data_IF_122210860373
#
_entry.id   IF_122210860373
#
_cell.length_a   1.000
_cell.length_b   1.000
_cell.length_c   1.000
_cell.angle_alpha   90.00
_cell.angle_beta   90.00
_cell.angle_gamma   90.00
#
_symmetry.space_group_name_H-M   'P 1'
#
loop_
_entity.id
_entity.type
_entity.pdbx_description
1 polymer ?
#
# COMPACT_ATOMS: atom_id res chain seq x y z
N UNK A 1 -6.72 -46.40 33.73
CA UNK A 1 -5.96 -45.88 32.50
C UNK A 1 -6.73 -44.47 32.26
N UNK A 2 -8.02 -44.13 32.89
CA UNK A 2 -8.30 -42.97 32.70
C UNK A 2 -7.14 -41.84 33.71
N UNK A 3 -7.16 -41.97 34.81
CA UNK A 3 -6.57 -41.21 35.86
C UNK A 3 -5.04 -40.55 34.93
N UNK A 4 -4.33 -41.51 34.47
CA UNK A 4 -2.85 -40.61 33.95
C UNK A 4 -3.27 -39.69 33.08
N UNK A 5 -4.59 -39.96 32.44
CA UNK A 5 -5.00 -38.82 31.11
C UNK A 5 -5.20 -37.91 31.64
N UNK A 6 -6.01 -38.14 32.97
CA UNK A 6 -5.81 -36.56 33.29
C UNK A 6 -4.93 -35.73 33.62
N UNK A 7 -4.20 -36.45 34.50
CA UNK A 7 -2.74 -35.80 34.91
C UNK A 7 -2.27 -35.60 34.02
N UNK A 8 -1.83 -36.02 32.42
CA UNK A 8 -1.21 -35.40 31.59
C UNK A 8 -1.99 -33.81 30.97
N UNK A 9 -3.15 -34.12 31.23
CA UNK A 9 -3.98 -32.64 30.48
C UNK A 9 -4.27 -31.54 31.53
N UNK A 10 -4.28 -32.01 33.33
CA UNK A 10 -3.68 -30.63 33.87
C UNK A 10 -2.42 -29.88 34.20
N UNK A 11 -1.24 -31.16 33.37
CA UNK A 11 0.11 -30.48 33.51
C UNK A 11 0.33 -29.90 32.29
N UNK A 12 -0.70 -30.21 30.98
CA UNK A 12 -0.65 -29.40 29.64
C UNK A 12 -1.42 -28.12 29.99
N UNK A 13 -2.32 -28.03 30.73
CA UNK A 13 -3.50 -26.51 30.85
C UNK A 13 -2.50 -25.98 31.98
N UNK A 14 -1.92 -26.58 32.76
CA UNK A 14 -0.64 -25.73 33.66
C UNK A 14 0.77 -24.91 32.84
N UNK A 15 1.03 -25.66 31.70
CA UNK A 15 2.17 -25.28 31.06
C UNK A 15 1.66 -24.47 30.08
N UNK A 16 0.40 -24.63 29.31
CA UNK A 16 0.05 -23.28 28.23
C UNK A 16 -0.43 -22.21 28.91
N UNK A 17 -0.76 -22.27 30.66
CA UNK A 17 -1.06 -20.98 31.29
C UNK A 17 0.03 -20.58 31.45
N UNK A 18 1.28 -21.19 31.97
CA UNK A 18 2.58 -20.44 32.01
C UNK A 18 2.80 -19.73 30.57
N UNK A 19 2.77 -20.68 29.97
CA UNK A 19 3.10 -19.69 28.36
C UNK A 19 2.69 -18.70 28.19
N UNK A 20 0.96 -18.55 28.30
CA UNK A 20 0.05 -17.39 27.53
C UNK A 20 0.33 -15.98 28.96
N UNK A 21 0.92 -16.49 30.20
CA UNK A 21 1.47 -15.04 31.11
C UNK A 21 2.24 -14.18 30.72
N UNK A 22 3.61 -15.50 30.24
CA UNK A 22 5.19 -14.91 29.23
C UNK A 22 4.86 -14.05 28.35
N UNK A 23 3.60 -14.36 27.45
CA UNK A 23 3.27 -13.84 26.63
C UNK A 23 3.21 -12.35 26.21
N UNK A 24 1.83 -12.33 27.51
CA UNK A 24 0.94 -11.23 28.02
C UNK A 24 1.64 -10.43 28.68
N UNK A 25 2.98 -10.49 29.00
CA UNK A 25 3.82 -9.53 30.41
C UNK A 25 4.70 -9.06 29.18
N UNK A 26 5.24 -9.70 27.97
CA UNK A 26 5.87 -9.50 26.68
C UNK A 26 5.14 -8.08 25.74
N UNK A 27 3.67 -8.70 26.01
CA UNK A 27 3.00 -7.74 25.65
C UNK A 27 2.92 -6.07 25.81
N UNK A 28 2.87 -6.10 27.18
CA UNK A 28 2.63 -5.22 28.50
C UNK A 28 3.63 -4.53 28.42
N UNK A 29 5.17 -5.13 28.71
CA UNK A 29 6.02 -4.55 28.37
C UNK A 29 6.49 -3.51 27.23
N UNK A 30 5.86 -3.72 25.94
CA UNK A 30 6.07 -3.49 24.62
C UNK A 30 5.14 -2.44 24.34
N UNK A 31 3.86 -2.58 25.11
CA UNK A 31 2.77 -1.42 25.18
C UNK A 31 3.35 -0.50 26.05
N UNK A 32 4.09 -0.76 27.43
CA UNK A 32 4.63 0.16 28.01
C UNK A 32 5.92 1.07 27.66
N UNK A 33 6.55 0.65 26.87
CA UNK A 33 7.74 0.86 26.05
C UNK A 33 7.17 2.47 25.19
N UNK A 34 6.47 1.82 24.16
CA UNK A 34 5.68 2.73 23.25
C UNK A 34 4.72 3.74 24.09
N UNK A 35 4.55 3.61 25.10
CA UNK A 35 3.62 4.07 25.60
C UNK A 35 4.58 6.12 26.87
N UNK A 36 5.80 5.14 26.78
CA UNK A 36 6.87 6.04 27.61
C UNK A 36 7.28 7.07 26.31
N UNK A 37 7.01 6.22 24.99
CA UNK A 37 7.83 7.20 23.95
C UNK A 37 6.70 8.53 23.68
N UNK A 38 5.66 8.59 24.13
CA UNK A 38 4.30 9.61 23.44
C UNK A 38 4.21 10.74 24.69
N UNK A 39 4.79 10.68 25.72
CA UNK A 39 4.33 11.12 26.96
C UNK A 39 5.91 12.56 27.53
N UNK A 40 6.78 13.16 25.74
CA UNK A 40 7.88 14.24 26.12
C UNK A 40 7.23 14.67 24.49
N UNK A 41 6.12 14.99 24.79
CA UNK A 41 6.04 17.00 24.11
C UNK A 41 4.73 17.01 24.60
N UNK A 42 4.37 18.12 25.66
CA UNK A 42 3.37 18.73 26.04
C UNK A 42 4.28 20.22 26.93
N UNK A 43 4.54 21.17 26.01
CA UNK A 43 4.22 22.54 26.48
C UNK A 43 4.56 23.83 25.69
N UNK A 44 3.30 24.53 25.61
CA UNK A 44 3.48 25.43 24.56
C UNK A 44 2.74 25.92 23.47
N UNK A 45 1.51 26.26 24.07
CA UNK A 45 0.81 26.79 22.45
C UNK A 45 0.42 28.14 23.07
N UNK A 46 1.38 29.75 22.35
CA UNK A 46 -0.25 30.16 21.91
C UNK A 46 -0.49 30.51 20.22
N UNK A 47 -1.39 30.37 19.93
CA UNK A 47 -2.06 31.14 18.69
C UNK A 47 -1.98 32.46 18.54
N UNK A 48 -1.48 32.75 17.12
CA UNK A 48 -1.47 33.88 16.45
C UNK A 48 -0.96 33.65 15.15
N UNK A 49 -1.46 33.69 13.44
CA UNK A 49 -1.66 34.20 12.87
C UNK A 49 -0.49 34.42 11.45
N UNK A 50 -0.84 33.80 10.59
CA UNK A 50 0.40 33.73 9.56
C UNK A 50 1.09 34.97 9.01
N UNK A 51 1.74 34.97 8.02
CA UNK A 51 2.91 35.94 7.28
C UNK A 51 4.23 36.14 7.67
N UNK A 52 5.03 35.54 7.49
CA UNK A 52 5.78 36.49 6.35
C UNK A 52 7.06 35.80 5.58
N UNK A 53 6.68 35.86 4.26
CA UNK A 53 6.91 35.81 2.94
C UNK A 53 8.59 36.16 3.41
N UNK A 54 9.64 35.72 2.88
CA UNK A 54 10.76 35.23 2.40
C UNK A 54 12.29 34.43 2.34
N UNK A 55 13.03 33.97 1.98
CA UNK A 55 13.60 34.37 0.61
C UNK A 55 13.89 33.80 -0.26
N UNK A 56 14.14 33.12 -1.44
CA UNK A 56 14.75 32.09 -2.93
C UNK A 56 15.89 31.60 -2.06
N UNK A 57 16.12 30.69 -1.70
CA UNK A 57 16.93 29.40 -2.47
C UNK A 57 16.74 27.97 -1.79
N UNK A 58 15.85 27.27 -2.20
CA UNK A 58 15.48 25.56 -2.32
C UNK A 58 16.75 25.11 -2.63
N UNK A 59 17.77 24.74 -1.37
CA UNK A 59 18.58 24.01 -0.92
C UNK A 59 18.02 22.74 -0.45
N UNK A 60 17.77 22.14 -0.75
CA UNK A 60 17.89 20.52 -0.32
C UNK A 60 18.39 19.55 -0.23
N UNK A 61 18.87 19.74 1.31
CA UNK A 61 20.46 18.75 2.04
C UNK A 61 19.76 17.21 1.48
N UNK A 62 20.65 16.24 1.46
CA UNK A 62 19.81 14.83 1.01
C UNK A 62 21.38 13.84 1.50
N UNK A 63 21.80 13.40 2.35
CA UNK A 63 22.15 12.64 2.74
C UNK A 63 22.51 11.18 1.50
N UNK A 64 23.62 10.94 1.31
CA UNK A 64 23.88 9.67 0.41
C UNK A 64 23.93 8.53 0.94
N UNK A 65 22.93 7.00 0.94
CA UNK A 65 23.04 6.10 1.79
C UNK A 65 24.29 5.25 1.62
N UNK A 66 25.03 5.48 1.03
CA UNK A 66 26.39 4.57 0.54
C UNK A 66 27.68 5.32 1.54
N UNK A 67 27.94 6.69 1.15
CA UNK A 67 29.25 7.40 2.06
C UNK A 67 28.66 8.52 2.64
N UNK A 68 27.83 8.49 3.30
CA UNK A 68 27.15 9.61 4.26
C UNK A 68 27.57 11.11 4.06
N UNK A 69 27.91 11.54 2.80
CA UNK A 69 28.00 12.50 2.77
C UNK A 69 26.26 13.59 2.56
N UNK A 70 26.77 14.61 2.58
CA UNK A 70 25.54 15.75 2.65
C UNK A 70 25.23 16.34 1.14
N UNK A 71 25.01 16.02 0.22
CA UNK A 71 24.55 16.48 -0.96
C UNK A 71 23.57 17.51 -0.99
N UNK A 72 23.91 18.64 -1.12
CA UNK A 72 23.15 19.89 -1.36
C UNK A 72 22.55 20.46 -3.49
N UNK A 73 21.40 19.76 -3.10
CA UNK A 73 20.60 20.31 -4.13
C UNK A 73 19.83 21.64 -4.44
N UNK A 74 20.34 22.47 -5.32
CA UNK A 74 20.05 23.45 -5.43
C UNK A 74 18.60 23.59 -6.53
N UNK A 75 17.48 24.18 -5.92
CA UNK A 75 16.32 24.10 -7.14
C UNK A 75 16.14 22.42 -7.68
N UNK A 76 15.50 21.36 -6.19
CA UNK A 76 15.37 19.95 -6.45
C UNK A 76 14.08 19.99 -7.76
N UNK A 77 13.38 19.60 -8.66
CA UNK A 77 12.93 19.39 -9.92
C UNK A 77 12.38 18.14 -10.03
N UNK A 78 11.28 17.66 -9.78
CA UNK A 78 10.93 16.97 -9.36
C UNK A 78 10.85 15.75 -10.38
N UNK A 79 10.83 14.48 -10.09
CA UNK A 79 10.88 13.09 -11.69
C UNK A 79 12.64 13.45 -11.84
N UNK A 80 13.17 14.32 -11.60
CA UNK A 80 14.89 14.02 -11.65
C UNK A 80 15.48 13.08 -10.63
N UNK A 81 16.43 12.27 -11.10
CA UNK A 81 17.04 11.32 -10.61
C UNK A 81 18.56 12.24 -10.10
N UNK A 82 18.66 12.33 -8.95
CA UNK A 82 19.91 13.01 -8.73
C UNK A 82 21.35 12.20 -7.92
N UNK A 83 22.27 12.25 -8.36
CA UNK A 83 23.46 11.62 -7.95
C UNK A 83 24.36 12.33 -7.08
N UNK A 84 25.05 11.03 -6.06
CA UNK A 84 25.67 12.07 -5.12
C UNK A 84 27.31 12.34 -5.48
N UNK A 85 27.85 13.65 -4.86
CA UNK A 85 29.03 14.03 -5.67
C UNK A 85 29.94 13.17 -5.49
N UNK A 86 30.39 12.44 -4.12
CA UNK A 86 31.20 11.99 -3.62
C UNK A 86 31.41 10.77 -4.30
N UNK A 87 30.18 9.56 -4.79
CA UNK A 87 30.23 8.39 -4.60
C UNK A 87 29.40 8.31 -5.58
N UNK A 88 28.94 9.34 -6.23
CA UNK A 88 27.68 9.17 -7.22
C UNK A 88 26.67 8.28 -7.42
N UNK A 89 26.32 7.41 -6.69
CA UNK A 89 24.91 6.62 -5.79
C UNK A 89 23.82 7.52 -6.00
N UNK A 90 23.22 7.20 -6.42
CA UNK A 90 21.58 7.49 -6.58
C UNK A 90 21.32 8.02 -5.70
N UNK A 91 20.66 9.16 -5.30
CA UNK A 91 20.18 9.48 -3.76
C UNK A 91 18.66 9.58 -4.03
N UNK A 92 18.34 9.22 -2.46
CA UNK A 92 16.82 9.48 -2.43
C UNK A 92 16.28 10.66 -1.84
N UNK A 93 16.21 11.85 -3.25
CA UNK A 93 15.50 13.19 -2.79
C UNK A 93 14.12 12.83 -2.37
N UNK A 94 13.63 13.44 -1.43
CA UNK A 94 12.42 13.47 -0.71
C UNK A 94 11.79 14.02 -2.25
N UNK A 95 10.87 13.82 -2.72
CA UNK A 95 9.96 14.57 -3.65
C UNK A 95 8.96 15.44 -2.72
N UNK A 96 9.53 16.76 -2.76
CA UNK A 96 8.13 17.62 -1.78
C UNK A 96 7.10 17.52 -3.20
N UNK A 97 6.47 16.82 -3.26
CA UNK A 97 5.01 16.21 -3.95
C UNK A 97 3.98 16.90 -3.23
N UNK A 98 4.11 18.05 -3.24
CA UNK A 98 2.07 18.23 -3.47
C UNK A 98 2.19 17.34 -4.53
N UNK A 99 1.96 16.04 -4.47
CA UNK A 99 0.79 15.78 -5.01
C UNK A 99 -0.50 16.45 -4.59
N UNK A 100 -1.05 17.17 -5.94
CA UNK A 100 -2.03 17.22 -6.19
C UNK A 100 -3.18 15.94 -5.33
N UNK A 101 -3.67 16.01 -4.36
CA UNK A 101 -4.59 15.28 -3.92
C UNK A 101 -5.30 15.07 -4.78
N UNK A 102 -5.28 14.16 -5.99
CA UNK A 102 -5.98 13.50 -7.15
C UNK A 102 -7.13 12.74 -5.94
N UNK A 103 -8.45 13.64 -5.31
CA UNK A 103 -9.12 12.60 -4.28
C UNK A 103 -9.48 11.52 -5.25
N UNK A 104 -9.04 10.14 -4.40
CA UNK A 104 -8.98 8.83 -5.35
C UNK A 104 -10.83 8.84 -5.38
N UNK A 105 -11.33 8.30 -7.13
CA UNK A 105 -12.58 8.81 -7.29
C UNK A 105 -12.81 7.06 -7.03
N UNK A 106 -14.22 7.64 -5.87
CA UNK A 106 -14.83 6.34 -5.36
C UNK A 106 -16.06 5.95 -6.25
N UNK A 107 -16.31 5.04 -6.70
CA UNK A 107 -17.26 4.55 -7.88
C UNK A 107 -18.07 3.51 -7.39
N UNK A 108 -19.20 3.81 -7.31
CA UNK A 108 -20.03 2.52 -7.14
C UNK A 108 -20.23 1.18 -8.35
N UNK A 109 -20.35 -0.17 -7.82
CA UNK A 109 -20.15 -0.93 -8.93
C UNK A 109 -21.79 -0.91 -9.17
N UNK A 110 -22.42 -1.38 -10.57
CA UNK A 110 -23.51 -1.64 -11.00
C UNK A 110 -24.27 -2.59 -10.45
N UNK A 111 -23.59 -3.79 -10.04
CA UNK A 111 -23.63 -5.02 -10.27
C UNK A 111 -24.14 -5.57 -8.75
N UNK A 112 -22.75 -4.85 -7.35
CA UNK A 112 -22.57 -5.14 -6.54
C UNK A 112 -23.18 -4.14 -5.53
N UNK A 113 -22.95 -2.81 -6.07
CA UNK A 113 -22.94 -1.50 -4.97
C UNK A 113 -22.07 -1.83 -4.27
N UNK A 114 -21.08 -2.25 -4.47
CA UNK A 114 -20.11 -1.99 -3.38
C UNK A 114 -18.61 -1.04 -4.10
N UNK A 115 -18.39 0.08 -3.55
CA UNK A 115 -17.13 1.05 -3.42
C UNK A 115 -16.54 0.62 -3.70
N UNK A 116 -16.22 0.81 -5.16
CA UNK A 116 -14.48 0.47 -5.69
C UNK A 116 -13.60 2.26 -5.59
N UNK A 117 -12.29 2.35 -5.43
CA UNK A 117 -11.09 2.94 -5.40
C UNK A 117 -10.26 3.01 -7.08
N UNK A 118 -11.03 4.30 -7.45
CA UNK A 118 -10.54 3.99 -9.36
C UNK A 118 -8.92 4.77 -9.03
N UNK A 119 -8.26 3.95 -9.57
CA UNK A 119 -6.44 4.61 -9.49
C UNK A 119 -6.62 5.69 -10.81
N UNK A 120 -6.50 6.76 -10.36
CA UNK A 120 -5.78 8.04 -11.72
C UNK A 120 -5.14 7.65 -12.73
N UNK A 121 -4.48 6.22 -12.74
CA UNK A 121 -4.16 5.76 -14.29
C UNK A 121 -4.65 5.75 -15.31
N UNK A 122 -4.83 5.98 -16.83
CA UNK A 122 -5.50 5.27 -17.52
C UNK A 122 -5.56 4.16 -17.75
N UNK A 123 -6.53 3.15 -17.76
CA UNK A 123 -6.55 1.80 -17.73
C UNK A 123 -7.58 1.67 -18.99
N UNK A 124 -7.50 0.79 -19.89
CA UNK A 124 -8.57 0.43 -20.94
C UNK A 124 -9.38 -0.27 -20.44
N UNK A 125 -9.43 -0.93 -18.60
CA UNK A 125 -11.36 -1.79 -18.67
C UNK A 125 -10.41 -1.57 -16.65
N UNK A 126 -11.93 -0.62 -16.10
CA UNK A 126 -11.77 -1.05 -14.75
C UNK A 126 -12.94 -2.40 -13.85
N UNK A 127 -12.24 -2.83 -13.16
CA UNK A 127 -13.31 -4.44 -12.75
C UNK A 127 -13.51 -3.61 -11.53
N UNK A 128 -14.76 -4.47 -10.80
CA UNK A 128 -15.32 -4.47 -9.60
C UNK A 128 -14.17 -5.46 -8.84
N UNK A 129 -13.74 -5.01 -7.42
CA UNK A 129 -12.76 -5.82 -6.42
C UNK A 129 -13.11 -6.61 -5.78
N UNK A 130 -14.78 -6.96 -5.74
CA UNK A 130 -15.24 -8.07 -5.04
C UNK A 130 -15.85 -8.66 -5.98
N UNK A 131 -17.17 -8.10 -7.13
CA UNK A 131 -17.62 -9.01 -8.16
C UNK A 131 -16.95 -8.58 -9.69
N UNK A 132 -16.20 -8.05 -9.93
CA UNK A 132 -14.93 -7.98 -11.03
C UNK A 132 -15.94 -8.15 -11.99
N UNK A 133 -17.32 -7.76 -12.19
CA UNK A 133 -17.55 -6.66 -13.41
C UNK A 133 -17.22 -5.28 -13.31
N UNK A 134 -17.52 -5.09 -14.94
CA UNK A 134 -16.58 -3.58 -15.23
C UNK A 134 -17.37 -2.67 -14.89
N UNK A 135 -16.55 -1.77 -13.93
CA UNK A 135 -17.11 -0.53 -13.45
C UNK A 135 -17.29 0.53 -14.52
N UNK A 136 -16.98 0.70 -15.73
CA UNK A 136 -16.69 1.90 -16.91
C UNK A 136 -17.34 1.18 -17.99
N UNK A 137 -18.31 1.23 -18.60
CA UNK A 137 -18.52 1.70 -20.07
C UNK A 137 -17.57 1.81 -20.68
N UNK A 138 -17.20 1.70 -21.71
CA UNK A 138 -15.83 2.12 -22.67
C UNK A 138 -16.88 3.98 -22.74
N UNK A 139 -16.39 4.66 -23.29
CA UNK A 139 -16.99 6.47 -23.59
C UNK A 139 -16.96 6.23 -24.95
N UNK A 140 -17.28 5.53 -25.71
CA UNK A 140 -18.21 5.26 -27.27
C UNK A 140 -19.25 4.59 -27.17
N UNK A 141 -20.01 5.32 -27.92
CA UNK A 141 -21.32 4.42 -28.81
C UNK A 141 -21.09 3.69 -29.85
N UNK A 142 -20.45 2.72 -29.22
CA UNK A 142 -20.19 1.81 -30.24
C UNK A 142 -21.43 0.17 -30.03
N UNK A 143 -22.22 0.47 -30.98
CA UNK A 143 -23.01 -0.55 -32.11
C UNK A 143 -23.06 -1.77 -31.17
N UNK A 144 -24.42 -1.97 -30.78
CA UNK A 144 -24.80 -3.80 -30.57
C UNK A 144 -24.10 -4.94 -31.25
N UNK A 145 -23.70 -5.77 -30.86
CA UNK A 145 -22.85 -6.72 -31.77
C UNK A 145 -21.73 -7.39 -31.84
N UNK A 146 -21.17 -7.65 -30.75
CA UNK A 146 -19.94 -8.13 -30.95
C UNK A 146 -20.15 -9.50 -28.95
N UNK A 147 -20.15 -10.51 -29.87
CA UNK A 147 -19.88 -11.59 -29.16
C UNK A 147 -18.65 -11.83 -28.14
N UNK A 148 -18.26 -10.57 -27.53
CA UNK A 148 -17.07 -10.90 -26.78
C UNK A 148 -16.78 -12.50 -26.05
N UNK A 149 -15.96 -12.77 -26.32
CA UNK A 149 -15.40 -14.29 -25.89
C UNK A 149 -14.85 -13.91 -24.69
N UNK A 150 -15.34 -13.99 -23.56
CA UNK A 150 -15.00 -13.92 -22.39
C UNK A 150 -14.32 -15.22 -21.41
N UNK A 151 -12.96 -15.27 -20.99
CA UNK A 151 -11.83 -16.35 -20.89
C UNK A 151 -11.88 -15.97 -19.21
N UNK A 152 -11.39 -17.34 -18.78
CA UNK A 152 -11.38 -17.37 -17.08
C UNK A 152 -9.78 -17.64 -16.89
N UNK A 153 -9.25 -16.64 -16.58
CA UNK A 153 -7.25 -16.95 -16.06
C UNK A 153 -7.10 -16.88 -15.20
N UNK A 154 -6.63 -18.13 -14.41
CA UNK A 154 -6.25 -18.59 -13.37
C UNK A 154 -4.54 -18.10 -12.83
N UNK A 155 -4.52 -16.48 -12.34
CA UNK A 155 -3.01 -16.05 -12.12
C UNK A 155 -3.10 -16.24 -10.46
N UNK A 156 -1.65 -16.17 -10.38
CA UNK A 156 -0.50 -16.15 -8.78
C UNK A 156 -0.59 -14.83 -8.48
N UNK A 157 -0.51 -14.22 -7.36
CA UNK A 157 -0.01 -13.57 -7.42
C UNK A 157 1.74 -13.32 -6.85
N UNK A 158 2.18 -12.05 -7.22
CA UNK A 158 3.67 -12.06 -6.87
C UNK A 158 4.08 -11.98 -5.64
N UNK A 159 3.14 -11.77 -4.36
CA UNK A 159 3.98 -10.89 -3.52
C UNK A 159 3.38 -12.52 -2.11
N UNK A 160 2.14 -12.91 -2.31
CA UNK A 160 1.35 -13.77 -1.53
C UNK A 160 1.35 -14.98 -2.30
N UNK A 161 1.38 -15.52 -3.29
CA UNK A 161 1.04 -16.41 -4.19
C UNK A 161 -0.21 -17.39 -4.30
N UNK A 162 -1.38 -16.31 -3.89
CA UNK A 162 -2.46 -16.44 -3.58
C UNK A 162 -2.67 -16.87 -5.28
N UNK A 163 -4.16 -17.38 -5.39
CA UNK A 163 -4.36 -17.96 -6.72
C UNK A 163 -5.74 -16.91 -6.82
N UNK A 164 -5.79 -16.37 -7.75
CA UNK A 164 -6.94 -15.07 -8.53
C UNK A 164 -7.31 -15.97 -9.50
N UNK A 165 -8.87 -15.50 -9.47
CA UNK A 165 -9.34 -15.91 -10.68
C UNK A 165 -9.74 -14.71 -11.76
N UNK A 166 -9.66 -14.15 -12.84
CA UNK A 166 -9.67 -13.41 -13.18
C UNK A 166 -10.24 -13.42 -15.02
N UNK A 167 -11.97 -13.13 -14.72
CA UNK A 167 -12.07 -13.05 -16.19
C UNK A 167 -12.12 -11.56 -17.06
N UNK A 168 -11.49 -12.42 -18.23
CA UNK A 168 -10.83 -11.63 -19.21
C UNK A 168 -11.11 -11.48 -20.74
N UNK A 169 -11.78 -10.24 -21.18
CA UNK A 169 -11.65 -10.67 -23.15
C UNK A 169 -10.78 -11.04 -23.54
N UNK A 170 -11.34 -11.73 -24.68
CA UNK A 170 -10.16 -12.18 -25.63
C UNK A 170 -8.82 -11.49 -26.62
N UNK A 171 -9.08 -9.98 -26.05
CA UNK A 171 -8.16 -8.71 -26.87
C UNK A 171 -7.32 -8.05 -25.93
N UNK A 172 -7.35 -8.81 -24.66
CA UNK A 172 -6.36 -8.05 -23.61
C UNK A 172 -4.99 -8.01 -23.84
N UNK A 173 -4.05 -7.63 -23.91
CA UNK A 173 -2.63 -7.72 -23.77
C UNK A 173 -1.70 -7.35 -22.49
N UNK A 174 -2.45 -6.49 -21.78
CA UNK A 174 -1.76 -6.34 -20.25
C UNK A 174 -3.11 -6.15 -19.12
N UNK A 175 -3.27 -6.61 -17.74
CA UNK A 175 -4.56 -6.90 -16.95
C UNK A 175 -3.25 -6.36 -15.49
N UNK A 176 -4.34 -5.63 -15.09
CA UNK A 176 -3.70 -5.28 -13.58
C UNK A 176 -4.93 -5.67 -12.77
N UNK A 177 -4.60 -6.16 -11.91
CA UNK A 177 -5.97 -6.79 -10.84
C UNK A 177 -5.09 -6.81 -8.98
N UNK A 178 -6.10 -6.25 -8.25
CA UNK A 178 -5.61 -6.42 -7.04
C UNK A 178 -6.00 -7.89 -6.44
N UNK A 179 -5.14 -8.07 -5.57
CA UNK A 179 -5.01 -9.58 -5.14
C UNK A 179 -5.64 -9.58 -3.90
N UNK A 180 -6.97 -10.44 -3.53
CA UNK A 180 -7.87 -10.63 -2.66
C UNK A 180 -7.07 -11.36 -1.46
N UNK A 181 -6.00 -11.61 -1.31
CA UNK A 181 -5.50 -12.11 -0.30
C UNK A 181 -4.65 -11.04 0.57
N UNK A 182 -3.77 -10.28 -0.42
CA UNK A 182 -2.76 -9.44 0.27
C UNK A 182 -3.10 -7.77 -0.50
N UNK A 183 -4.39 -7.88 -1.18
CA UNK A 183 -4.04 -6.34 -1.44
C UNK A 183 -3.19 -5.66 -2.39
N UNK A 184 -2.58 -6.35 -2.55
CA UNK A 184 -1.32 -6.10 -3.77
C UNK A 184 -2.02 -5.87 -4.84
N UNK A 185 -1.06 -4.57 -5.79
CA UNK A 185 -1.65 -4.52 -7.50
C UNK A 185 -0.50 -5.35 -8.21
N UNK A 186 -0.96 -6.18 -8.79
CA UNK A 186 -0.44 -7.23 -9.34
C UNK A 186 -0.99 -6.55 -10.95
N UNK A 187 0.53 -6.70 -12.23
CA UNK A 187 0.40 -6.67 -13.57
C UNK A 187 1.31 -7.96 -14.11
N UNK A 188 -0.28 -8.10 -15.02
CA UNK A 188 0.45 -9.72 -15.89
C UNK A 188 0.15 -9.26 -17.25
N UNK A 189 1.32 -9.36 -18.27
CA UNK A 189 0.63 -9.68 -19.67
C UNK A 189 0.71 -11.09 -19.99
N UNK A 190 -0.68 -10.89 -20.66
CA UNK A 190 -1.32 -12.18 -21.47
C UNK A 190 -0.69 -12.14 -22.58
N UNK A 191 -0.05 -13.85 -23.07
CA UNK A 191 0.20 -14.40 -24.05
C UNK A 191 -0.94 -13.99 -25.05
#
# INVERSE_FOLDING_TARGET
>A
MESQKDESRIQQEESDAILARHLQEEFDKLNEADAMQNVRSEDTVPRSEPLRKSSVNNVLTVPCPECTFNNEILNPVSGKCYKCIQCYTQLNVPSSCTKEEEHPQVRECPACHLKNIIPSRKADALLCGACYQQLVEPSSPISEQSTQEVRSVQIRCGECSAINLVQVTSNLNCIQFECGGCTSINEVALP
#
